data_IF_489451854531
#
_entry.id   IF_489451854531
#
_cell.length_a   1.000
_cell.length_b   1.000
_cell.length_c   1.000
_cell.angle_alpha   90.00
_cell.angle_beta   90.00
_cell.angle_gamma   90.00
#
_symmetry.space_group_name_H-M   'P 1'
#
loop_
_entity.id
_entity.type
_entity.pdbx_description
1 polymer ?
#
# COMPACT_ATOMS: atom_id res chain seq x y z
N UNK A 1 -3.33 5.41 12.62
CA UNK A 1 -3.94 4.62 14.24
C UNK A 1 -2.64 4.45 14.82
N UNK A 2 -2.82 4.30 15.97
CA UNK A 2 -1.85 3.24 16.60
C UNK A 2 -2.52 1.88 17.41
N UNK A 3 -1.40 1.00 17.62
CA UNK A 3 -1.85 0.08 18.17
C UNK A 3 -1.33 -0.60 18.95
N UNK A 4 -1.83 -0.90 20.59
CA UNK A 4 -1.04 -0.72 21.61
C UNK A 4 -1.06 -2.59 21.90
N UNK A 5 -0.59 -3.42 21.74
CA UNK A 5 -0.58 -5.04 22.50
C UNK A 5 -0.66 -4.63 23.49
N UNK A 6 -1.64 -5.30 24.60
CA UNK A 6 -1.73 -6.19 25.87
C UNK A 6 -0.33 -7.00 26.05
N UNK A 7 0.37 -6.99 27.08
CA UNK A 7 1.36 -7.71 27.81
C UNK A 7 2.48 -7.84 27.07
N UNK A 8 2.76 -7.02 25.75
CA UNK A 8 3.72 -6.54 25.05
C UNK A 8 5.03 -5.88 25.61
N UNK A 9 6.12 -6.34 25.55
CA UNK A 9 7.58 -5.61 26.88
C UNK A 9 7.14 -4.10 26.12
N UNK A 10 7.46 -3.00 27.11
CA UNK A 10 7.73 -1.81 26.28
C UNK A 10 9.18 -1.41 25.54
N UNK A 11 8.40 -0.89 24.60
CA UNK A 11 9.91 -0.67 23.29
C UNK A 11 9.26 -1.64 22.19
N UNK A 12 7.99 -2.27 22.44
CA UNK A 12 7.41 -3.28 21.42
C UNK A 12 6.35 -3.65 21.53
N UNK A 13 5.58 -2.76 21.92
CA UNK A 13 3.98 -2.74 22.54
C UNK A 13 3.12 -1.64 21.19
N UNK A 14 3.44 -0.90 20.95
CA UNK A 14 3.11 0.08 19.99
C UNK A 14 3.48 0.34 18.62
N UNK A 15 2.34 0.17 17.32
CA UNK A 15 2.46 -0.08 16.39
C UNK A 15 1.49 0.89 15.73
N UNK A 16 2.59 1.60 14.94
CA UNK A 16 1.33 2.54 14.30
C UNK A 16 1.12 2.07 12.89
N UNK A 17 0.06 2.65 12.09
CA UNK A 17 -0.70 1.85 11.34
C UNK A 17 -1.14 3.52 10.46
N UNK A 18 -0.23 3.52 9.44
CA UNK A 18 -0.22 4.96 8.53
C UNK A 18 -0.89 4.14 7.14
N UNK A 19 -2.21 4.72 6.86
CA UNK A 19 -3.20 4.41 5.59
C UNK A 19 -2.96 5.65 4.70
N UNK A 20 -2.41 5.53 3.85
CA UNK A 20 -2.08 6.54 2.62
C UNK A 20 -2.94 6.31 1.28
N UNK A 21 -4.00 6.92 1.12
CA UNK A 21 -4.66 6.39 -0.24
C UNK A 21 -4.62 7.60 -1.24
N UNK A 22 -3.47 8.53 -1.14
CA UNK A 22 -2.64 8.75 -2.46
C UNK A 22 -1.62 10.17 -1.80
N UNK A 23 -0.87 10.52 -2.90
CA UNK A 23 0.06 11.45 -2.40
C UNK A 23 -0.37 12.56 -3.23
N UNK A 24 -1.01 12.95 -2.16
CA UNK A 24 -2.58 14.24 -2.80
C UNK A 24 -1.13 15.33 -2.83
N UNK A 25 -1.32 16.52 -3.60
CA UNK A 25 -0.86 17.68 -3.13
C UNK A 25 -2.01 19.07 -3.71
N UNK A 26 -2.13 20.23 -3.66
CA UNK A 26 -2.96 21.26 -4.22
C UNK A 26 -2.24 21.90 -4.79
N UNK A 27 -2.86 21.24 -6.49
CA UNK A 27 -1.96 22.11 -7.44
C UNK A 27 -2.03 23.29 -7.78
N UNK A 28 -3.97 23.96 -7.44
CA UNK A 28 -4.60 25.32 -7.82
C UNK A 28 -3.76 26.02 -6.49
N UNK A 29 -2.22 25.86 -5.47
CA UNK A 29 -2.06 26.85 -4.87
C UNK A 29 -2.31 26.72 -3.61
N UNK A 30 -3.46 25.98 -3.31
CA UNK A 30 -3.56 25.26 -1.63
C UNK A 30 -2.96 24.97 -0.97
N UNK A 31 -3.25 24.73 0.50
CA UNK A 31 -2.30 23.98 1.44
C UNK A 31 -2.50 22.41 1.72
N UNK A 32 -3.17 21.42 1.10
CA UNK A 32 -2.83 20.55 1.55
C UNK A 32 -2.01 19.43 0.74
N UNK A 33 -1.08 19.01 1.52
CA UNK A 33 -0.01 18.25 1.28
C UNK A 33 0.46 17.04 2.00
N UNK A 34 0.29 15.75 1.29
CA UNK A 34 0.30 14.62 1.85
C UNK A 34 1.54 14.89 2.78
N UNK A 35 2.65 14.88 2.34
CA UNK A 35 4.06 14.96 3.08
C UNK A 35 3.84 16.03 4.34
N UNK A 36 3.50 16.77 4.71
CA UNK A 36 3.47 18.02 5.23
C UNK A 36 2.15 17.34 6.56
N UNK A 37 1.36 16.56 5.95
CA UNK A 37 0.47 15.88 6.86
C UNK A 37 0.46 14.79 7.46
N UNK A 38 1.52 13.75 7.24
CA UNK A 38 2.11 12.71 7.40
C UNK A 38 3.35 13.19 8.01
N UNK A 39 3.80 14.26 7.81
CA UNK A 39 4.81 14.79 8.91
C UNK A 39 4.27 14.69 10.43
N UNK A 40 2.91 15.45 10.24
CA UNK A 40 2.40 15.92 11.31
C UNK A 40 1.95 14.84 12.59
N UNK A 41 1.39 13.37 11.66
CA UNK A 41 0.98 11.77 11.92
C UNK A 41 2.31 11.57 12.85
N UNK A 42 3.53 11.63 12.03
CA UNK A 42 4.82 10.99 12.88
C UNK A 42 5.19 11.27 13.50
N UNK A 43 5.27 12.75 13.43
CA UNK A 43 5.86 13.65 15.12
C UNK A 43 4.96 13.67 16.24
N UNK A 44 3.41 13.12 16.04
CA UNK A 44 2.51 12.72 17.17
C UNK A 44 2.93 11.05 17.15
N UNK A 45 2.88 9.98 16.24
CA UNK A 45 3.31 8.73 16.78
C UNK A 45 4.54 8.61 17.87
N UNK A 46 5.54 9.43 17.57
CA UNK A 46 6.89 9.33 17.85
C UNK A 46 6.57 10.05 19.57
N UNK A 47 5.73 11.08 19.61
CA UNK A 47 5.40 11.53 20.73
C UNK A 47 4.81 10.10 21.45
N UNK A 48 3.93 9.89 21.15
CA UNK A 48 2.92 8.50 21.72
C UNK A 48 4.10 6.88 21.55
N UNK A 49 5.36 7.31 21.65
CA UNK A 49 6.62 6.35 21.63
C UNK A 49 6.12 5.11 20.57
N UNK A 50 5.44 5.45 19.74
CA UNK A 50 5.56 4.28 18.48
C UNK A 50 6.61 3.48 18.42
N UNK A 51 6.68 1.86 18.41
CA UNK A 51 8.21 1.61 18.48
C UNK A 51 8.16 0.70 16.48
N UNK A 52 6.70 0.54 15.86
CA UNK A 52 7.21 -0.34 14.75
C UNK A 52 6.20 1.08 13.77
N UNK A 53 5.98 0.56 12.61
CA UNK A 53 5.51 1.49 11.47
C UNK A 53 4.51 0.39 10.66
N UNK A 54 3.73 0.17 9.96
CA UNK A 54 2.95 -0.41 8.83
C UNK A 54 2.37 0.93 8.01
N UNK A 55 3.11 1.20 6.71
CA UNK A 55 2.50 1.94 5.85
C UNK A 55 1.84 1.24 4.17
N UNK A 56 0.35 1.73 4.74
CA UNK A 56 -0.49 0.61 3.69
C UNK A 56 -0.58 1.63 2.83
N UNK A 57 0.06 1.29 1.66
CA UNK A 57 0.17 1.66 0.24
C UNK A 57 -0.93 0.67 -1.11
N UNK A 58 -1.83 -0.10 -0.52
CA UNK A 58 -2.72 -1.10 -1.17
C UNK A 58 -3.74 0.48 -1.38
N UNK A 59 -3.60 -0.16 -2.93
CA UNK A 59 -4.75 0.39 -3.84
C UNK A 59 -4.56 1.73 -4.01
N UNK A 60 -3.29 2.07 -3.77
CA UNK A 60 -2.85 4.03 -3.89
C UNK A 60 -2.23 3.85 -5.21
N UNK A 61 -2.93 4.16 -6.15
CA UNK A 61 -2.08 5.02 -7.20
C UNK A 61 -1.12 5.60 -7.69
N UNK A 62 -0.64 6.72 -6.81
CA UNK A 62 0.15 7.12 -6.71
C UNK A 62 -0.14 8.76 -6.46
N UNK A 63 0.85 9.90 -7.15
CA UNK A 63 0.30 10.97 -7.04
C UNK A 63 1.50 12.19 -7.28
N UNK A 64 1.74 12.69 -6.11
CA UNK A 64 3.03 14.25 -6.52
C UNK A 64 4.56 13.27 -6.22
N UNK A 65 4.93 13.59 -7.91
CA UNK A 65 6.53 13.12 -6.95
C UNK A 65 7.07 14.03 -6.35
N UNK A 66 6.85 15.56 -6.10
CA UNK A 66 7.69 15.85 -4.77
C UNK A 66 6.84 15.33 -3.78
N UNK A 67 5.51 15.01 -2.94
CA UNK A 67 5.01 14.73 -2.37
C UNK A 67 5.79 13.52 -1.71
N UNK A 68 6.15 11.99 -2.69
CA UNK A 68 7.01 11.27 -1.81
C UNK A 68 8.35 11.23 -2.29
N UNK A 69 9.07 12.14 -2.76
CA UNK A 69 10.46 12.50 -2.40
C UNK A 69 10.54 13.28 -0.81
N UNK A 70 9.71 14.36 -0.79
CA UNK A 70 9.57 14.89 0.75
C UNK A 70 8.99 13.48 1.88
N UNK A 71 8.66 12.41 2.09
CA UNK A 71 7.71 11.88 2.71
C UNK A 71 9.28 10.43 2.10
N UNK A 72 9.80 10.22 1.61
CA UNK A 72 10.70 9.06 1.35
C UNK A 72 11.65 9.36 2.09
N UNK A 73 12.38 10.90 2.30
CA UNK A 73 12.92 11.72 3.35
C UNK A 73 13.23 11.13 5.00
N UNK A 74 11.80 11.35 5.33
CA UNK A 74 11.32 11.04 6.59
C UNK A 74 11.79 9.53 7.11
N UNK A 75 12.21 8.21 6.42
CA UNK A 75 11.95 7.54 6.75
C UNK A 75 13.73 6.74 6.65
N UNK A 76 14.53 7.95 5.54
CA UNK A 76 16.04 7.69 5.00
C UNK A 76 16.74 8.96 5.31
N UNK A 77 16.24 9.68 6.04
CA UNK A 77 17.28 11.13 6.08
C UNK A 77 17.35 11.64 4.64
N UNK A 78 18.92 11.92 4.68
CA UNK A 78 19.53 12.73 3.45
C UNK A 78 19.85 11.33 2.33
N UNK A 79 19.75 11.53 1.01
CA UNK A 79 19.92 10.95 -0.05
C UNK A 79 19.13 10.80 -1.14
N UNK A 80 19.43 9.89 -2.70
CA UNK A 80 18.35 10.31 -3.50
C UNK A 80 17.38 9.31 -3.16
N UNK A 81 16.42 9.82 -4.17
CA UNK A 81 14.98 8.84 -3.38
C UNK A 81 14.70 8.27 -5.24
N UNK A 82 14.80 8.84 -6.37
CA UNK A 82 14.19 8.22 -7.47
C UNK A 82 15.16 8.85 -8.51
N UNK A 83 15.36 8.52 -9.88
CA UNK A 83 16.04 8.93 -10.93
C UNK A 83 15.68 8.99 -11.85
N UNK A 84 15.31 10.12 -12.66
CA UNK A 84 14.17 10.35 -13.66
C UNK A 84 15.17 10.70 -14.95
N UNK A 85 14.99 10.03 -16.12
CA UNK A 85 15.44 9.85 -17.27
C UNK A 85 14.28 10.79 -18.43
N UNK A 86 14.76 11.80 -19.27
CA UNK A 86 13.99 12.01 -19.84
C UNK A 86 14.61 11.63 -21.25
N UNK A 87 13.46 12.36 -22.24
CA UNK A 87 13.50 11.96 -24.06
C UNK A 87 14.89 12.08 -24.53
N UNK A 88 16.13 12.92 -23.57
CA UNK A 88 17.07 13.40 -24.77
C UNK A 88 18.21 12.52 -23.67
N UNK A 89 17.35 11.83 -22.73
CA UNK A 89 18.62 11.10 -21.96
C UNK A 89 19.22 11.42 -21.01
N UNK A 90 19.32 12.73 -20.47
CA UNK A 90 19.25 13.08 -19.50
C UNK A 90 19.00 12.68 -18.22
N UNK A 91 19.70 12.27 -16.97
CA UNK A 91 19.42 11.70 -15.44
C UNK A 91 19.48 12.73 -14.86
N UNK A 92 17.92 13.61 -13.97
CA UNK A 92 18.13 14.12 -12.91
C UNK A 92 18.31 13.26 -11.68
N UNK A 93 18.66 13.08 -10.54
CA UNK A 93 18.44 12.53 -9.47
C UNK A 93 17.69 13.34 -8.28
N UNK A 94 16.49 12.88 -7.82
CA UNK A 94 15.54 13.65 -6.90
C UNK A 94 15.97 13.05 -5.58
N UNK A 95 16.48 14.13 -4.46
CA UNK A 95 17.14 13.25 -2.94
C UNK A 95 16.21 14.18 -2.32
N UNK A 96 15.99 13.43 -1.28
CA UNK A 96 15.86 14.14 -0.38
C UNK A 96 16.46 14.86 0.53
N UNK A 97 16.62 15.86 1.79
CA UNK A 97 17.22 16.72 2.32
C UNK A 97 16.93 17.17 3.40
N UNK A 98 16.60 15.60 4.10
CA UNK A 98 16.28 15.50 5.73
C UNK A 98 17.66 15.18 6.64
N UNK A 99 18.07 16.38 7.57
CA UNK A 99 18.77 16.18 8.59
C UNK A 99 19.00 15.12 9.28
N UNK A 100 17.86 14.20 9.58
CA UNK A 100 17.38 13.45 10.54
C UNK A 100 16.40 12.65 9.78
N UNK A 101 16.06 11.04 10.31
CA UNK A 101 14.60 10.53 9.85
C UNK A 101 13.96 11.27 10.55
N UNK A 102 12.87 11.01 10.43
CA UNK A 102 11.69 11.10 11.68
C UNK A 102 11.22 9.93 12.48
N UNK A 103 11.22 8.71 11.33
CA UNK A 103 11.38 7.59 12.01
C UNK A 103 11.88 6.70 12.16
N UNK A 104 12.56 5.77 13.78
CA UNK A 104 13.79 5.11 13.10
C UNK A 104 13.54 3.50 13.03
N UNK A 105 12.21 3.68 14.46
CA UNK A 105 12.10 1.96 14.61
C UNK A 105 11.84 0.80 12.52
N UNK A 106 11.26 -0.29 12.77
CA UNK A 106 11.18 -0.81 12.04
C UNK A 106 9.95 -0.44 11.16
N UNK A 107 9.76 -1.17 10.12
CA UNK A 107 8.61 -0.14 8.80
C UNK A 107 8.58 -1.78 7.95
N UNK A 108 7.02 -1.87 8.05
CA UNK A 108 6.07 -2.74 7.23
C UNK A 108 5.73 -1.73 6.35
N UNK A 109 6.02 -2.24 4.46
CA UNK A 109 4.64 -1.53 3.46
C UNK A 109 4.31 -2.18 2.96
N UNK A 110 2.78 -2.38 2.71
CA UNK A 110 1.89 -3.32 2.25
C UNK A 110 1.57 -2.24 0.74
N UNK A 111 1.53 -3.69 0.02
CA UNK A 111 1.00 -3.35 -1.47
C UNK A 111 0.50 -4.05 -2.02
N UNK A 112 -0.57 -3.43 -2.83
CA UNK A 112 -0.80 -4.77 -3.68
C UNK A 112 -0.76 -4.59 -5.54
N UNK A 113 -1.10 -5.04 -6.17
CA UNK A 113 -0.86 -5.00 -8.06
C UNK A 113 -1.80 -3.39 -8.24
N UNK A 114 -2.31 -2.64 -7.21
CA UNK A 114 -3.10 -1.26 -7.24
C UNK A 114 -2.23 -0.02 -6.75
N UNK A 115 -1.27 -0.45 -6.54
CA UNK A 115 -0.05 0.23 -5.63
C UNK A 115 0.97 1.01 -7.33
N UNK A 116 0.75 2.01 -7.12
CA UNK A 116 1.46 2.47 -8.94
C UNK A 116 1.98 4.11 -8.48
N UNK A 117 2.78 3.94 -9.40
CA UNK A 117 3.59 5.52 -9.45
C UNK A 117 4.35 5.83 -8.22
N UNK A 118 3.76 7.24 -7.59
CA UNK A 118 4.95 7.41 -6.30
C UNK A 118 4.42 6.27 -5.36
N UNK A 119 3.46 5.31 -5.40
CA UNK A 119 3.33 4.50 -4.31
C UNK A 119 4.51 3.70 -4.36
N UNK A 120 5.28 3.36 -5.69
CA UNK A 120 6.39 2.23 -6.63
C UNK A 120 7.66 2.80 -5.91
N UNK A 121 7.76 4.38 -6.29
CA UNK A 121 8.99 5.31 -5.89
C UNK A 121 9.16 4.74 -4.73
N UNK A 122 8.23 5.23 -3.59
CA UNK A 122 8.00 5.38 -2.30
C UNK A 122 8.68 3.70 -1.42
N UNK A 123 7.99 2.55 -1.46
CA UNK A 123 8.28 0.78 -1.47
C UNK A 123 9.60 1.22 -1.82
N UNK A 124 10.28 1.10 -3.84
CA UNK A 124 11.51 0.94 -4.04
C UNK A 124 12.26 1.25 -3.24
N UNK A 125 12.20 2.68 -2.54
CA UNK A 125 13.33 3.45 -2.46
C UNK A 125 13.54 2.55 -0.86
N UNK A 126 12.17 2.27 -0.03
CA UNK A 126 12.49 1.85 1.08
C UNK A 126 13.21 0.60 1.54
N UNK A 127 12.67 -0.07 0.39
CA UNK A 127 13.53 -1.43 -0.21
C UNK A 127 14.98 -1.32 -0.38
N UNK A 128 15.57 -0.72 -1.03
CA UNK A 128 16.41 -0.25 -1.73
C UNK A 128 17.54 -0.10 -1.07
N UNK A 129 17.00 1.20 -0.10
CA UNK A 129 17.79 1.45 1.52
C UNK A 129 17.78 0.47 2.48
N UNK A 130 17.31 -0.55 2.27
CA UNK A 130 17.45 -2.01 3.35
C UNK A 130 16.07 -1.07 4.44
N UNK A 131 15.51 0.10 4.26
CA UNK A 131 14.61 0.67 5.44
C UNK A 131 13.43 0.19 5.91
N UNK A 132 12.57 -0.93 5.18
CA UNK A 132 11.16 -1.77 4.76
C UNK A 132 11.68 -2.92 4.41
N UNK A 133 10.58 -3.76 5.13
CA UNK A 133 9.86 -4.96 4.54
C UNK A 133 8.58 -4.62 3.60
N UNK A 134 8.68 -5.50 2.23
CA UNK A 134 7.77 -4.94 1.12
C UNK A 134 6.65 -6.22 1.37
N UNK A 135 5.26 -6.34 1.91
CA UNK A 135 4.08 -7.09 1.83
C UNK A 135 2.97 -7.00 0.85
N UNK A 136 2.58 -8.34 0.52
CA UNK A 136 1.18 -8.09 0.00
C UNK A 136 1.41 -8.49 -1.36
N UNK A 137 0.71 -8.47 -2.46
CA UNK A 137 0.83 -8.84 -3.31
C UNK A 137 2.53 -9.71 -4.38
N UNK A 138 2.04 -10.30 -5.34
CA UNK A 138 4.27 -10.40 -5.58
C UNK A 138 4.80 -9.18 -6.16
N UNK A 139 3.94 -8.69 -6.93
CA UNK A 139 4.30 -6.87 -6.68
C UNK A 139 3.59 -5.63 -7.10
N UNK A 140 3.97 -4.86 -7.01
CA UNK A 140 2.84 -3.43 -7.40
C UNK A 140 2.76 -3.61 -9.16
N UNK A 141 2.03 -2.25 -9.83
CA UNK A 141 1.29 -2.12 -10.89
C UNK A 141 2.29 -2.34 -12.10
N UNK A 142 3.45 -1.69 -12.08
CA UNK A 142 4.81 -1.21 -12.88
C UNK A 142 4.89 -0.71 -13.48
N UNK A 143 4.31 0.67 -12.81
CA UNK A 143 4.59 1.94 -13.31
C UNK A 143 5.34 3.00 -13.78
N UNK A 144 6.62 2.87 -14.79
CA UNK A 144 7.26 3.30 -14.54
C UNK A 144 7.87 4.66 -15.62
N UNK A 145 6.67 4.92 -15.67
CA UNK A 145 6.62 6.25 -16.18
C UNK A 145 5.84 7.87 -16.11
N UNK A 146 6.79 8.62 -16.43
CA UNK A 146 5.92 9.96 -15.75
C UNK A 146 5.34 11.19 -16.98
N UNK A 147 4.19 10.90 -16.40
CA UNK A 147 3.03 11.71 -17.46
C UNK A 147 2.47 13.50 -16.83
N UNK A 148 2.49 14.06 -17.96
CA UNK A 148 2.30 15.25 -17.80
C UNK A 148 1.30 15.67 -18.67
N UNK A 149 0.49 17.16 -17.90
CA UNK A 149 -1.31 16.93 -18.61
C UNK A 149 -0.83 18.46 -19.51
N UNK A 150 -0.82 18.35 -20.66
CA UNK A 150 -0.96 19.62 -21.35
C UNK A 150 -1.99 19.79 -22.40
N UNK A 151 -2.24 20.97 -21.93
CA UNK A 151 -3.41 21.80 -22.17
C UNK A 151 -3.09 21.56 -24.03
N UNK A 152 -3.85 21.82 -24.66
CA UNK A 152 -4.26 21.50 -26.01
C UNK A 152 -4.40 22.49 -26.28
N UNK A 153 -5.57 23.99 -25.73
CA UNK A 153 -5.88 25.17 -25.72
C UNK A 153 -4.75 25.90 -26.13
N UNK A 154 -3.34 25.91 -25.44
CA UNK A 154 -2.84 26.82 -25.51
C UNK A 154 -1.82 26.24 -27.08
N UNK A 155 -2.01 25.54 -27.75
CA UNK A 155 -1.30 25.41 -29.39
C UNK A 155 -2.48 25.55 -30.10
N UNK A 156 -3.68 26.18 -29.92
CA UNK A 156 -5.01 26.58 -30.84
C UNK A 156 -5.25 28.08 -30.21
N UNK A 157 -4.34 29.21 -30.43
CA UNK A 157 -4.68 30.47 -30.29
C UNK A 157 -5.74 31.34 -31.10
N UNK A 158 -6.08 30.59 -32.37
CA UNK A 158 -7.17 30.80 -33.09
C UNK A 158 -8.18 30.44 -33.07
N UNK A 159 -8.38 29.21 -32.10
CA UNK A 159 -10.01 28.15 -31.84
C UNK A 159 -10.43 29.09 -30.94
N UNK A 160 -11.73 29.34 -31.01
CA UNK A 160 -12.71 30.53 -30.14
C UNK A 160 -13.40 29.26 -29.24
N UNK A 161 -12.76 28.20 -29.36
CA UNK A 161 -13.30 27.29 -27.77
C UNK A 161 -11.96 26.69 -27.26
N UNK A 162 -10.94 27.04 -27.20
CA UNK A 162 -9.93 26.59 -27.07
C UNK A 162 -9.17 26.16 -25.55
N UNK A 163 -10.54 27.13 -24.91
CA UNK A 163 -10.82 26.66 -23.03
C UNK A 163 -11.35 25.29 -23.57
N UNK A 164 -12.35 24.63 -24.06
CA UNK A 164 -13.04 23.37 -24.17
C UNK A 164 -11.72 22.19 -25.13
N UNK A 165 -10.60 22.34 -25.48
CA UNK A 165 -9.79 21.60 -26.21
C UNK A 165 -9.49 20.65 -25.33
N UNK A 166 -9.57 20.14 -24.00
CA UNK A 166 -8.90 19.46 -23.37
C UNK A 166 -7.48 19.21 -23.16
N UNK A 167 -7.54 18.73 -21.63
CA UNK A 167 -5.77 18.41 -21.65
C UNK A 167 -5.64 16.54 -22.56
N UNK A 168 -4.35 16.86 -22.73
CA UNK A 168 -3.43 15.79 -23.10
C UNK A 168 -2.19 15.22 -22.33
N UNK A 169 -2.78 13.67 -21.92
CA UNK A 169 -1.53 13.12 -20.65
C UNK A 169 -0.53 12.68 -21.64
N UNK A 170 0.48 13.19 -21.73
CA UNK A 170 1.65 12.90 -22.45
C UNK A 170 2.59 12.48 -21.31
N UNK A 171 3.48 11.18 -22.14
CA UNK A 171 4.74 10.88 -20.86
C UNK A 171 5.98 11.17 -21.40
N UNK A 172 6.59 12.00 -20.93
CA UNK A 172 7.73 12.67 -20.79
C UNK A 172 9.08 11.98 -20.52
N UNK A 173 8.80 11.35 -19.65
CA UNK A 173 10.12 10.84 -18.73
C UNK A 173 9.88 9.40 -18.00
N UNK A 174 10.80 8.69 -18.32
CA UNK A 174 10.70 7.26 -17.22
C UNK A 174 11.78 7.76 -15.94
N UNK A 175 11.12 6.91 -14.96
CA UNK A 175 11.59 7.15 -13.38
C UNK A 175 12.65 5.30 -12.83
N UNK A 176 13.53 5.48 -12.13
CA UNK A 176 14.29 4.38 -11.90
C UNK A 176 14.25 4.51 -10.44
N UNK A 177 14.91 3.28 -9.86
CA UNK A 177 15.31 3.20 -8.23
C UNK A 177 16.13 3.37 -8.23
N UNK A 178 16.62 3.82 -6.92
CA UNK A 178 18.37 4.20 -6.81
C UNK A 178 19.00 2.82 -6.85
N UNK A 179 18.94 1.69 -7.17
CA UNK A 179 19.69 1.19 -7.46
C UNK A 179 19.39 0.63 -8.93
N UNK A 180 19.08 1.60 -9.81
CA UNK A 180 19.15 1.88 -11.16
C UNK A 180 18.53 1.22 -12.50
N UNK A 181 17.24 0.03 -11.21
CA UNK A 181 16.49 -0.43 -11.97
C UNK A 181 15.03 0.30 -12.46
N UNK A 182 14.39 0.11 -13.91
CA UNK A 182 12.88 0.83 -13.39
C UNK A 182 11.69 -0.47 -13.10
N UNK A 183 10.49 0.61 -12.42
CA UNK A 183 9.70 -0.47 -11.99
C UNK A 183 8.72 -1.03 -13.38
N UNK A 184 9.17 0.04 -13.97
CA UNK A 184 8.46 -0.06 -16.00
C UNK A 184 8.22 -2.08 -15.71
N UNK A 185 6.83 -2.39 -16.00
CA UNK A 185 6.24 -3.45 -16.28
C UNK A 185 6.42 -4.62 -15.20
N UNK A 186 7.37 -4.38 -14.36
CA UNK A 186 7.99 -5.10 -12.97
C UNK A 186 7.13 -5.23 -11.46
N UNK A 187 7.10 -3.35 -11.65
CA UNK A 187 7.23 -3.01 -10.23
C UNK A 187 7.17 -3.29 -9.13
N UNK A 188 7.02 -3.47 -8.10
CA UNK A 188 8.23 -3.38 -6.48
C UNK A 188 8.04 -4.69 -6.30
N UNK A 189 9.37 -5.65 -6.45
CA UNK A 189 8.75 -7.26 -5.66
C UNK A 189 8.01 -7.02 -4.62
N UNK A 190 7.92 -8.35 -4.06
CA UNK A 190 7.32 -8.41 -2.22
C UNK A 190 8.82 -8.75 -1.73
N UNK A 191 9.07 -8.76 -0.83
CA UNK A 191 9.55 -9.44 0.30
C UNK A 191 9.11 -11.04 0.73
N UNK A 192 7.97 -10.70 1.18
CA UNK A 192 6.87 -11.65 1.94
C UNK A 192 5.27 -11.20 0.84
N UNK A 193 5.03 -12.29 0.71
CA UNK A 193 4.09 -12.76 -0.56
C UNK A 193 2.98 -13.05 0.24
N UNK A 194 1.75 -12.64 -0.12
CA UNK A 194 0.41 -12.94 0.55
C UNK A 194 -0.50 -12.85 -0.07
N UNK A 195 -1.62 -14.18 0.23
CA UNK A 195 -2.54 -14.19 -0.70
C UNK A 195 -3.30 -13.04 -0.53
N UNK A 196 -3.40 -12.11 -1.96
CA UNK A 196 -4.51 -10.55 -1.79
C UNK A 196 -5.58 -11.17 -3.00
N UNK A 197 -6.35 -10.22 -2.90
CA UNK A 197 -7.62 -10.92 -3.38
C UNK A 197 -7.39 -9.85 -5.09
N UNK A 198 -6.27 -9.15 -5.17
CA UNK A 198 -6.23 -8.87 -6.24
C UNK A 198 -4.97 -9.65 -7.18
N UNK A 199 -3.97 -10.86 -6.65
CA UNK A 199 -3.59 -11.49 -7.38
C UNK A 199 -4.00 -12.63 -8.36
N UNK A 200 -5.70 -12.64 -8.17
CA UNK A 200 -6.62 -13.67 -8.76
C UNK A 200 -6.54 -12.50 -10.50
N UNK A 201 -6.38 -10.84 -10.82
CA UNK A 201 -6.51 -10.77 -11.75
C UNK A 201 -5.37 -10.13 -12.76
N UNK A 202 -5.17 -10.08 -13.39
CA UNK A 202 -4.27 -9.61 -14.99
C UNK A 202 -4.44 -7.68 -14.67
N UNK A 203 -3.35 -7.36 -13.82
CA UNK A 203 -3.40 -5.95 -13.33
C UNK A 203 -1.86 -5.98 -13.51
N UNK A 204 -1.62 -4.82 -13.96
CA UNK A 204 -0.57 -4.16 -13.89
C UNK A 204 -0.16 -3.59 -15.48
N UNK A 205 0.64 -2.83 -15.53
CA UNK A 205 1.18 -2.10 -16.68
C UNK A 205 1.88 -3.17 -17.90
N UNK A 206 2.16 -4.23 -17.72
CA UNK A 206 2.46 -5.16 -18.65
C UNK A 206 1.20 -5.88 -19.47
N UNK A 207 0.24 -5.95 -18.65
CA UNK A 207 -1.45 -5.73 -19.47
C UNK A 207 -1.78 -5.14 -20.70
N UNK A 208 -0.99 -3.51 -20.52
CA UNK A 208 -1.42 -2.65 -21.20
C UNK A 208 -0.58 -2.74 -22.89
N UNK A 209 -1.53 -2.21 -23.76
CA UNK A 209 -1.36 -2.39 -25.36
C UNK A 209 0.17 -1.23 -25.55
N UNK A 210 1.06 -1.62 -26.55
CA UNK A 210 2.38 -0.70 -26.29
C UNK A 210 2.69 0.07 -24.95
N UNK A 211 3.06 -0.60 -24.25
CA UNK A 211 3.55 -0.53 -22.73
C UNK A 211 5.31 -0.56 -23.12
N UNK A 212 5.80 1.02 -22.47
CA UNK A 212 7.13 1.05 -22.56
C UNK A 212 7.90 -0.27 -22.04
N UNK A 213 8.70 -0.75 -22.86
CA UNK A 213 9.85 -1.70 -21.93
C UNK A 213 10.46 -1.21 -20.89
N UNK A 214 10.80 -2.29 -20.05
CA UNK A 214 11.71 -2.58 -19.15
C UNK A 214 13.15 -1.72 -19.78
N UNK A 215 13.73 -1.52 -18.81
CA UNK A 215 15.25 -1.05 -19.05
C UNK A 215 15.97 -0.40 -17.59
N UNK A 216 17.20 -0.69 -17.33
CA UNK A 216 17.85 0.04 -16.57
C UNK A 216 18.95 1.23 -16.33
N UNK A 217 19.45 2.02 -15.47
CA UNK A 217 20.39 2.66 -15.64
C UNK A 217 21.71 2.74 -14.65
N UNK A 218 22.20 3.35 -14.47
CA UNK A 218 23.73 3.51 -13.66
C UNK A 218 22.80 3.59 -12.47
N UNK A 219 22.91 2.89 -11.29
CA UNK A 219 22.59 2.87 -10.00
C UNK A 219 23.28 4.11 -8.97
N UNK A 220 22.18 4.70 -8.27
CA UNK A 220 22.92 5.83 -7.72
C UNK A 220 24.29 5.67 -6.57
N UNK A 221 25.11 6.47 -6.47
CA UNK A 221 26.51 5.72 -6.00
C UNK A 221 26.50 6.42 -4.33
N UNK A 222 26.18 7.09 -3.76
CA UNK A 222 25.28 8.51 -2.88
C UNK A 222 24.48 7.91 -1.50
N UNK A 223 24.27 6.52 -1.66
CA UNK A 223 23.47 5.83 -0.91
C UNK A 223 23.92 4.48 0.16
N UNK A 224 23.10 3.97 1.15
CA UNK A 224 24.16 3.42 1.66
C UNK A 224 22.74 2.27 2.08
N UNK A 225 23.33 0.99 1.51
CA UNK A 225 22.10 0.12 1.99
C UNK A 225 22.54 -0.56 3.18
N UNK A 226 20.83 -0.41 4.42
CA UNK A 226 21.03 -1.05 5.89
C UNK A 226 21.19 -2.65 5.13
N UNK A 227 21.99 -3.42 5.82
CA UNK A 227 21.91 -4.68 5.27
C UNK A 227 20.57 -5.59 6.68
N UNK A 228 20.39 -4.99 7.80
CA UNK A 228 19.58 -5.82 8.88
C UNK A 228 18.64 -6.02 8.25
N UNK A 229 17.66 -5.60 7.21
CA UNK A 229 16.87 -5.92 7.45
C UNK A 229 16.66 -7.73 6.17
N UNK A 230 18.04 -7.83 5.37
CA UNK A 230 18.61 -8.92 4.50
C UNK A 230 18.47 -10.07 5.26
N UNK A 231 19.02 -9.60 6.53
CA UNK A 231 19.30 -10.51 7.88
C UNK A 231 18.35 -10.95 8.45
N UNK A 232 17.22 -10.69 8.27
CA UNK A 232 16.33 -10.96 9.35
C UNK A 232 15.56 -11.61 8.38
N UNK A 233 15.01 -11.14 7.32
CA UNK A 233 14.32 -11.56 5.82
C UNK A 233 14.26 -13.33 6.10
N UNK A 234 14.67 -14.20 6.01
CA UNK A 234 14.53 -15.60 6.27
C UNK A 234 13.71 -16.08 7.10
N UNK A 235 14.23 -15.18 8.11
CA UNK A 235 13.27 -15.46 9.61
C UNK A 235 12.12 -14.89 9.47
N UNK A 236 12.04 -14.25 9.58
CA UNK A 236 10.54 -13.52 9.08
C UNK A 236 9.27 -14.13 8.16
N UNK A 237 10.46 -14.77 6.64
CA UNK A 237 9.28 -14.91 5.77
C UNK A 237 8.94 -16.20 6.76
N UNK A 238 9.81 -17.60 6.92
CA UNK A 238 9.78 -18.44 7.66
C UNK A 238 8.05 -18.35 8.92
N UNK A 239 8.15 -17.59 9.44
CA UNK A 239 7.19 -17.13 10.82
C UNK A 239 5.92 -17.06 9.91
N UNK A 240 6.36 -15.80 8.80
CA UNK A 240 4.62 -15.28 7.98
C UNK A 240 4.31 -16.54 7.64
N UNK A 241 4.97 -17.36 6.80
CA UNK A 241 4.55 -18.59 6.21
C UNK A 241 3.92 -19.65 7.01
N UNK A 242 4.18 -20.00 8.39
CA UNK A 242 3.37 -20.40 9.23
C UNK A 242 1.97 -20.14 9.57
N UNK A 243 2.02 -18.19 9.97
CA UNK A 243 0.77 -17.62 10.51
C UNK A 243 0.08 -18.00 8.85
N UNK A 244 0.70 -17.46 7.71
CA UNK A 244 -0.40 -17.59 6.72
C UNK A 244 -1.24 -18.84 6.51
N UNK A 245 -0.34 -19.52 6.58
CA UNK A 245 -0.97 -21.50 6.21
C UNK A 245 -1.93 -21.56 7.54
N UNK A 246 -1.79 -21.15 8.29
CA UNK A 246 -2.75 -21.45 9.75
C UNK A 246 -4.54 -19.94 9.75
N UNK A 247 -4.17 -19.15 8.74
CA UNK A 247 -5.12 -18.14 8.61
C UNK A 247 -6.26 -18.37 8.05
N UNK A 248 -7.29 -18.85 8.25
CA UNK A 248 -8.39 -19.21 7.18
C UNK A 248 -9.06 -18.48 6.30
N UNK A 249 -8.83 -16.90 6.51
CA UNK A 249 -9.65 -16.01 5.32
C UNK A 249 -8.30 -16.03 4.36
N UNK A 250 -6.68 -15.76 4.93
CA UNK A 250 -5.56 -16.37 3.92
C UNK A 250 -5.83 -17.32 3.00
N UNK A 251 -6.48 -18.38 3.57
CA UNK A 251 -6.71 -19.50 3.00
C UNK A 251 -7.85 -19.58 2.01
N UNK A 252 -9.11 -18.84 2.21
CA UNK A 252 -9.95 -18.52 1.64
C UNK A 252 -9.79 -17.69 0.10
N UNK A 253 -8.76 -16.56 0.39
CA UNK A 253 -8.29 -16.44 -0.39
C UNK A 253 -7.51 -16.84 -1.88
N UNK A 254 -6.68 -17.94 -0.98
CA UNK A 254 -5.70 -18.82 -2.02
C UNK A 254 -7.05 -20.08 -2.65
N UNK A 255 -7.83 -19.87 -2.33
CA UNK A 255 -8.69 -21.08 -3.05
C UNK A 255 -9.16 -20.26 -4.28
N UNK A 256 -9.92 -18.60 -3.55
CA UNK A 256 -10.84 -17.66 -4.60
C UNK A 256 -9.74 -17.04 -5.92
N UNK A 257 -8.53 -17.30 -5.41
CA UNK A 257 -7.49 -16.57 -6.20
C UNK A 257 -7.44 -18.06 -7.62
N UNK A 258 -6.76 -19.25 -6.74
CA UNK A 258 -7.16 -20.39 -7.99
C UNK A 258 -8.12 -20.48 -8.47
N UNK A 259 -9.63 -20.65 -8.07
CA UNK A 259 -10.77 -20.40 -8.72
C UNK A 259 -11.03 -19.59 -9.96
N UNK A 260 -10.22 -18.50 -9.71
CA UNK A 260 -10.32 -17.20 -10.91
C UNK A 260 -9.55 -17.19 -11.96
N UNK A 261 -8.32 -17.88 -11.55
CA UNK A 261 -7.72 -18.20 -12.56
C UNK A 261 -7.86 -19.31 -13.14
N UNK A 262 -8.19 -19.81 -12.43
CA UNK A 262 -8.73 -21.33 -13.48
C UNK A 262 -9.92 -20.51 -14.46
N UNK A 263 -11.00 -19.81 -14.27
CA UNK A 263 -11.63 -19.16 -15.15
C UNK A 263 -11.16 -17.75 -16.04
N UNK A 264 -10.09 -17.69 -15.49
CA UNK A 264 -9.67 -16.68 -16.31
C UNK A 264 -9.29 -17.84 -17.78
N UNK A 265 -8.30 -19.02 -17.20
CA UNK A 265 -7.49 -19.72 -18.19
C UNK A 265 -8.25 -20.49 -19.38
N UNK A 266 -9.36 -20.56 -18.67
CA UNK A 266 -10.49 -21.51 -19.39
C UNK A 266 -11.17 -20.51 -20.26
N UNK A 267 -11.48 -19.28 -19.86
CA UNK A 267 -11.82 -18.25 -21.19
C UNK A 267 -13.00 -18.22 -21.79
N UNK A 268 -13.83 -19.32 -21.05
CA UNK A 268 -15.39 -19.74 -21.58
C UNK A 268 -16.79 -19.13 -20.74
N UNK A 269 -17.65 -18.16 -21.42
CA UNK A 269 -18.73 -18.04 -20.81
C UNK A 269 -19.83 -18.65 -21.45
N UNK A 270 -20.50 -19.40 -20.90
CA UNK A 270 -22.21 -20.46 -21.22
C UNK A 270 -22.81 -19.22 -21.72
N UNK A 271 -23.69 -19.08 -23.24
CA UNK A 271 -24.62 -18.30 -22.96
C UNK A 271 -26.09 -19.22 -23.14
N UNK A 272 -25.92 -20.33 -22.35
CA UNK A 272 -27.00 -20.92 -21.51
C UNK A 272 -27.91 -20.37 -20.73
N UNK A 273 -28.92 -19.59 -20.29
CA UNK A 273 -29.45 -19.33 -19.62
C UNK A 273 -29.58 -20.05 -18.19
N UNK A 274 -29.97 -21.22 -18.07
CA UNK A 274 -29.62 -21.94 -16.98
C UNK A 274 -28.40 -22.25 -16.48
N UNK A 275 -27.88 -22.40 -17.38
CA UNK A 275 -26.22 -22.80 -17.22
C UNK A 275 -25.82 -21.52 -16.17
N UNK A 276 -26.23 -20.34 -16.32
CA UNK A 276 -25.46 -19.00 -16.35
C UNK A 276 -26.11 -19.01 -14.74
N UNK A 277 -27.87 -18.83 -14.55
CA UNK A 277 -28.37 -18.92 -13.14
C UNK A 277 -27.56 -20.15 -11.93
N UNK A 278 -27.09 -21.39 -12.84
CA UNK A 278 -26.42 -22.32 -11.79
C UNK A 278 -25.30 -21.87 -11.41
N UNK A 279 -24.17 -21.52 -12.07
CA UNK A 279 -23.20 -21.14 -11.86
C UNK A 279 -23.34 -19.86 -10.86
N UNK A 280 -24.05 -19.14 -11.03
CA UNK A 280 -24.50 -17.92 -10.41
C UNK A 280 -24.85 -18.28 -8.68
N UNK A 281 -26.07 -19.18 -8.66
CA UNK A 281 -26.52 -19.80 -7.74
C UNK A 281 -24.87 -20.23 -6.81
N UNK A 282 -24.44 -21.23 -7.56
CA UNK A 282 -23.37 -21.72 -6.68
C UNK A 282 -22.19 -20.58 -6.17
N UNK A 283 -21.93 -19.74 -6.65
CA UNK A 283 -21.17 -18.66 -6.39
C UNK A 283 -21.50 -17.52 -4.92
N UNK A 284 -23.36 -17.63 -5.01
CA UNK A 284 -23.90 -17.13 -3.96
C UNK A 284 -23.80 -17.71 -2.87
N UNK A 285 -24.32 -19.46 -3.11
CA UNK A 285 -24.45 -20.21 -1.66
C UNK A 285 -22.69 -20.52 -1.14
N UNK A 286 -21.94 -20.50 -2.22
CA UNK A 286 -20.31 -20.29 -1.43
C UNK A 286 -19.51 -19.29 -0.29
N UNK A 287 -20.44 -17.90 -1.08
CA UNK A 287 -20.76 -16.26 -0.48
C UNK A 287 -20.76 -16.72 1.10
N UNK A 288 -22.17 -16.96 1.06
CA UNK A 288 -22.91 -17.30 1.88
C UNK A 288 -22.54 -17.68 2.86
N UNK A 289 -22.55 -19.10 2.49
CA UNK A 289 -21.83 -20.32 3.26
C UNK A 289 -20.09 -19.71 3.96
N UNK A 290 -19.43 -19.01 3.49
CA UNK A 290 -17.96 -18.41 4.04
C UNK A 290 -18.75 -17.41 5.14
N UNK A 291 -19.14 -16.36 4.30
CA UNK A 291 -20.24 -15.00 5.59
C UNK A 291 -20.23 -15.51 6.98
N UNK A 292 -21.27 -16.68 6.63
CA UNK A 292 -21.68 -17.23 8.16
C UNK A 292 -20.75 -18.22 8.52
N UNK A 293 -19.45 -18.63 8.09
CA UNK A 293 -18.94 -19.17 8.85
C UNK A 293 -17.70 -17.85 9.45
N UNK A 294 -17.35 -16.85 9.04
CA UNK A 294 -16.82 -15.60 9.00
C UNK A 294 -17.58 -14.97 10.36
N UNK A 295 -18.56 -14.74 10.14
CA UNK A 295 -20.07 -14.45 11.54
C UNK A 295 -19.56 -15.04 12.91
N UNK A 296 -19.54 -16.44 12.79
CA UNK A 296 -19.20 -16.99 13.66
C UNK A 296 -17.56 -16.94 14.47
N UNK A 297 -16.88 -17.09 13.29
CA UNK A 297 -15.16 -16.92 13.98
C UNK A 297 -14.79 -15.45 14.46
N UNK A 298 -15.56 -14.60 13.68
CA UNK A 298 -15.70 -12.77 13.80
C UNK A 298 -15.53 -12.37 15.19
N UNK A 299 -16.93 -13.25 15.73
CA UNK A 299 -17.18 -12.89 17.09
C UNK A 299 -16.40 -13.59 18.12
N UNK A 300 -15.61 -14.29 17.81
CA UNK A 300 -14.48 -14.84 18.95
C UNK A 300 -13.45 -14.22 18.77
N UNK A 301 -13.33 -13.71 17.31
CA UNK A 301 -11.77 -13.08 17.28
C UNK A 301 -11.60 -11.29 18.01
N UNK A 302 -13.76 -10.92 17.18
CA UNK A 302 -13.14 -9.78 18.57
C UNK A 302 -12.93 -9.80 19.95
N UNK A 303 -13.60 -11.15 20.17
CA UNK A 303 -13.24 -11.21 22.05
C UNK A 303 -11.65 -11.28 22.24
N UNK A 304 -11.02 -11.69 21.55
CA UNK A 304 -9.51 -12.47 21.66
C UNK A 304 -8.98 -10.74 21.31
N UNK A 305 -9.59 -9.97 20.46
CA UNK A 305 -9.05 -8.54 19.91
C UNK A 305 -8.97 -7.40 21.19
N UNK A 306 -10.06 -7.81 21.79
CA UNK A 306 -10.39 -6.54 22.78
C UNK A 306 -9.41 -7.10 23.99
N UNK A 307 -9.40 -8.47 24.20
CA UNK A 307 -7.80 -8.52 25.19
C UNK A 307 -6.59 -8.10 24.63
N UNK A 308 -5.99 -8.43 23.49
CA UNK A 308 -5.00 -8.30 22.80
C UNK A 308 -4.61 -7.15 22.56
N UNK A 309 -5.47 -6.39 21.85
CA UNK A 309 -5.35 -4.68 21.42
C UNK A 309 -6.55 -3.42 21.72
N UNK A 310 -5.10 -2.35 22.06
CA UNK A 310 -6.10 -1.16 22.60
C UNK A 310 -6.03 -0.21 20.99
N UNK A 311 -6.77 -0.05 20.41
CA UNK A 311 -6.51 0.60 19.32
C UNK A 311 -6.88 2.23 19.15
N UNK A 312 -5.77 3.19 18.94
CA UNK A 312 -5.90 4.35 19.24
C UNK A 312 -6.00 5.33 17.29
N UNK A 313 -7.34 5.67 17.62
CA UNK A 313 -7.61 7.03 16.15
C UNK A 313 -6.24 7.87 16.43
N UNK A 314 -5.89 7.70 15.03
CA UNK A 314 -5.17 9.19 14.66
C UNK A 314 -4.92 9.93 13.42
N UNK A 315 -6.29 10.99 12.85
CA UNK A 315 -6.47 11.77 12.04
C UNK A 315 -5.55 12.65 12.35
N UNK A 316 -5.76 13.83 11.39
CA UNK A 316 -5.55 15.36 11.67
C UNK A 316 -5.91 16.12 12.55
N UNK A 317 -7.06 16.10 12.78
CA UNK A 317 -7.81 16.61 13.84
C UNK A 317 -7.45 16.40 15.02
N UNK A 318 -6.69 14.72 15.15
CA UNK A 318 -6.45 14.61 16.55
C UNK A 318 -4.92 14.68 16.76
N UNK A 319 -4.28 14.83 15.75
CA UNK A 319 -2.75 15.43 16.57
C UNK A 319 -2.66 16.20 17.30
N UNK A 320 -2.90 17.42 17.39
CA UNK A 320 -3.16 18.25 18.27
C UNK A 320 -4.06 17.92 19.98
N UNK A 321 -4.79 16.77 19.67
CA UNK A 321 -5.32 16.41 20.94
C UNK A 321 -4.15 16.31 21.87
N UNK A 322 -5.13 16.35 23.79
CA UNK A 322 -3.87 16.11 24.60
C UNK A 322 -3.96 14.35 24.84
N UNK A 323 -4.54 13.92 24.51
CA UNK A 323 -5.08 12.44 24.71
C UNK A 323 -5.95 12.07 23.43
N UNK A 324 -5.57 10.55 22.98
CA UNK A 324 -5.64 10.24 21.21
C UNK A 324 -7.10 9.25 21.83
N UNK A 325 -7.90 9.54 21.58
CA UNK A 325 -9.62 8.76 20.78
C UNK A 325 -9.26 7.32 20.81
N UNK A 326 -9.65 6.38 21.49
CA UNK A 326 -9.87 5.06 21.29
C UNK A 326 -10.71 4.99 19.41
N UNK A 327 -10.25 4.00 18.95
CA UNK A 327 -11.28 3.96 17.60
C UNK A 327 -12.44 3.18 18.08
N UNK A 328 -13.67 3.71 17.21
CA UNK A 328 -14.34 3.11 17.25
C UNK A 328 -14.73 2.81 16.05
N UNK A 329 -15.09 1.12 15.68
CA UNK A 329 -14.63 0.67 14.25
C UNK A 329 -16.51 0.61 13.88
N UNK A 330 -17.84 1.17 14.57
CA UNK A 330 -18.92 1.14 14.32
C UNK A 330 -18.55 2.52 13.57
N UNK A 331 -18.07 3.77 14.44
CA UNK A 331 -18.26 5.31 13.58
C UNK A 331 -17.39 5.51 12.93
N UNK A 332 -16.14 4.66 12.98
CA UNK A 332 -14.82 5.53 12.30
C UNK A 332 -15.31 4.56 10.45
N UNK A 333 -16.29 3.29 10.25
CA UNK A 333 -16.11 3.05 9.59
C UNK A 333 -17.58 3.96 8.67
N UNK A 334 -18.56 4.35 9.01
CA UNK A 334 -19.18 5.52 8.63
C UNK A 334 -19.25 6.51 7.89
N UNK A 335 -17.63 7.15 8.20
CA UNK A 335 -16.78 8.01 7.54
C UNK A 335 -16.35 7.46 5.93
N UNK A 336 -15.65 5.93 5.77
CA UNK A 336 -16.09 5.54 4.54
C UNK A 336 -16.87 5.18 3.84
N UNK A 337 -17.72 4.83 4.40
CA UNK A 337 -18.92 4.57 3.93
C UNK A 337 -19.71 5.46 2.72
N UNK A 338 -19.54 6.47 3.41
CA UNK A 338 -20.02 8.12 2.11
C UNK A 338 -19.88 8.43 0.95
N UNK A 339 -18.27 7.51 0.83
CA UNK A 339 -17.60 7.74 -0.11
C UNK A 339 -17.88 6.56 -1.64
N UNK A 340 -19.06 5.76 -1.19
CA UNK A 340 -19.31 4.60 -2.10
C UNK A 340 -20.73 4.46 -2.25
N UNK A 341 -21.74 5.31 -2.45
CA UNK A 341 -22.75 5.32 -2.63
C UNK A 341 -23.05 5.18 -4.34
N UNK A 342 -22.74 4.23 -4.79
CA UNK A 342 -23.51 3.67 -6.27
C UNK A 342 -24.53 2.37 -5.18
N UNK A 343 -25.91 3.50 -5.81
CA UNK A 343 -26.93 3.15 -5.59
C UNK A 343 -27.56 1.88 -6.02
N UNK A 344 -26.57 1.49 -6.84
CA UNK A 344 -26.95 0.37 -7.55
C UNK A 344 -25.86 -0.62 -7.39
N UNK A 345 -25.12 -0.56 -6.89
CA UNK A 345 -23.86 -1.61 -5.68
C UNK A 345 -24.84 -2.80 -5.02
N UNK A 346 -25.47 -3.85 -5.05
CA UNK A 346 -25.30 -4.92 -4.43
C UNK A 346 -24.74 -4.87 -3.24
N UNK A 347 -25.64 -4.74 -2.09
CA UNK A 347 -25.14 -3.90 -0.77
C UNK A 347 -24.36 -5.51 -0.25
N UNK A 348 -22.91 -5.36 -0.49
CA UNK A 348 -22.09 -6.52 0.15
C UNK A 348 -22.35 -6.49 1.48
N UNK A 349 -22.67 -7.88 2.01
CA UNK A 349 -23.46 -8.64 3.43
C UNK A 349 -21.84 -9.49 4.17
N UNK A 350 -20.72 -8.96 3.27
CA UNK A 350 -19.78 -9.91 3.87
C UNK A 350 -19.27 -8.94 5.57
N UNK A 351 -19.58 -9.97 7.11
CA UNK A 351 -19.16 -9.06 7.33
C UNK A 351 -17.55 -8.86 7.66
N UNK A 352 -17.81 -6.96 8.67
CA UNK A 352 -16.43 -6.47 8.64
C UNK A 352 -15.19 -7.21 9.56
N UNK A 353 -14.02 -7.05 9.55
CA UNK A 353 -12.89 -7.79 9.86
C UNK A 353 -13.20 -7.07 11.47
N UNK A 354 -13.11 -8.19 12.50
CA UNK A 354 -13.12 -7.13 13.84
C UNK A 354 -11.76 -6.43 14.38
N UNK A 355 -11.75 -5.16 14.80
CA UNK A 355 -11.06 -4.11 15.16
C UNK A 355 -10.63 -3.76 13.70
N UNK A 356 -11.22 -3.71 12.58
CA UNK A 356 -10.77 -3.06 11.69
C UNK A 356 -9.26 -3.69 10.92
N UNK A 357 -9.39 -4.50 11.56
CA UNK A 357 -8.01 -5.51 10.88
C UNK A 357 -7.86 -6.54 10.18
N UNK A 358 -8.06 -6.14 8.53
CA UNK A 358 -7.72 -7.76 8.00
C UNK A 358 -7.02 -8.41 7.73
N UNK A 359 -6.63 -9.49 7.37
CA UNK A 359 -5.75 -10.35 7.07
C UNK A 359 -4.60 -10.08 6.76
N UNK A 360 -3.95 -9.23 5.89
CA UNK A 360 -3.33 -8.31 5.45
C UNK A 360 -2.48 -7.37 6.02
N UNK A 361 -2.98 -6.84 6.65
CA UNK A 361 -2.75 -6.23 7.77
C UNK A 361 -2.16 -6.34 9.07
N UNK A 362 -3.12 -7.33 9.58
CA UNK A 362 -2.76 -8.56 11.20
C UNK A 362 -1.61 -8.83 10.85
N UNK A 363 -1.25 -9.53 9.47
CA UNK A 363 0.00 -10.24 9.19
C UNK A 363 1.28 -8.64 9.32
N UNK A 364 1.12 -7.96 8.44
CA UNK A 364 1.87 -6.92 8.62
C UNK A 364 2.28 -6.30 10.09
N UNK A 365 1.39 -6.40 11.31
CA UNK A 365 1.69 -5.92 12.28
C UNK A 365 2.08 -6.89 13.18
N UNK A 366 2.04 -8.68 12.94
CA UNK A 366 2.87 -9.26 12.96
C UNK A 366 4.52 -9.53 12.58
N UNK A 367 4.26 -8.90 11.20
CA UNK A 367 5.87 -8.77 10.77
C UNK A 367 6.86 -7.96 11.57
N UNK A 368 6.16 -6.81 11.70
CA UNK A 368 6.83 -5.62 12.31
C UNK A 368 6.77 -6.03 13.93
N UNK A 369 6.38 -7.00 14.88
CA UNK A 369 6.69 -7.81 16.11
C UNK A 369 7.92 -8.25 15.83
N UNK A 370 7.95 -9.09 15.12
CA UNK A 370 8.53 -10.09 14.58
C UNK A 370 10.01 -9.43 14.54
N UNK A 371 10.02 -8.19 13.80
CA UNK A 371 11.20 -7.49 13.44
C UNK A 371 11.53 -6.94 14.96
N UNK A 372 10.86 -6.31 15.66
CA UNK A 372 11.13 -5.60 17.22
C UNK A 372 11.78 -6.99 17.95
N UNK A 373 11.18 -8.59 17.70
CA UNK A 373 11.77 -9.16 19.04
C UNK A 373 13.05 -9.47 18.17
N UNK A 374 13.37 -9.87 16.74
CA UNK A 374 14.75 -10.13 16.71
C UNK A 374 16.04 -8.79 16.53
N UNK A 375 15.44 -7.76 16.25
CA UNK A 375 16.27 -6.48 16.89
C UNK A 375 16.86 -6.44 18.26
N UNK A 376 16.14 -6.92 19.16
CA UNK A 376 16.26 -7.15 20.66
C UNK A 376 16.56 -8.14 21.09
N UNK A 377 16.80 -9.51 20.39
CA UNK A 377 17.55 -10.32 20.60
C UNK A 377 18.86 -10.55 20.08
N UNK A 378 19.36 -9.27 19.11
CA UNK A 378 20.84 -9.37 18.71
C UNK A 378 21.31 -8.28 19.71
N UNK A 379 20.75 -8.33 20.35
CA UNK A 379 21.65 -7.08 21.28
C UNK A 379 21.93 -8.39 22.49
#
# INVERSE_FOLDING_TARGET
EIIELTGAPEGQNRIGVLSLPSFYADMEGGDRRCAKDVKKILERMNKENVDGLVIDLRSNGGGSLEEVRLMTGFFTGNGPVVQIKDTRGNVDIKSAHNRQKLFNGPIVVLINKLSASASEILAAALQDYGRAVIVGDDSTFGKGSVQQPVDIGQYLPFFAARDRAGLLKVTTQKFYRVAGGSTQLKGVESDIQLPTATAAFELGEDILDYAMPYDQITPCTNYKKDSSITAMLPALKEASAKRVEKDRDLQIAREDIAMMKQRIKDNKLSLNKKTREQENSTLEERRKSINKERKGRFAEMAKEDATKYKIYRLTLDDVNAKELPLADPDKDNEQFMHLAEDPTAELDDSPEYPSGLDPELREGINIVQDMLKLESSGK
#
